data_IF_999079421045
#
_entry.id   IF_999079421045
#
_cell.length_a   1.000
_cell.length_b   1.000
_cell.length_c   1.000
_cell.angle_alpha   90.00
_cell.angle_beta   90.00
_cell.angle_gamma   90.00
#
_symmetry.space_group_name_H-M   'P 1'
#
loop_
_entity.id
_entity.type
_entity.pdbx_description
1 polymer ?
#
# COMPACT_ATOMS: atom_id res chain seq x y z
N UNK A 1 19.76 -13.28 -5.81
CA UNK A 1 18.60 -12.20 -5.31
C UNK A 1 17.29 -13.05 -6.26
N UNK A 2 16.27 -12.55 -5.63
CA UNK A 2 15.14 -12.95 -5.86
C UNK A 2 13.74 -11.80 -5.85
N UNK A 3 13.34 -11.80 -7.07
CA UNK A 3 12.42 -10.99 -6.97
C UNK A 3 10.70 -11.14 -7.54
N UNK A 4 10.00 -11.07 -6.38
CA UNK A 4 8.83 -11.79 -6.68
C UNK A 4 7.81 -10.32 -6.62
N UNK A 5 6.69 -10.22 -7.89
CA UNK A 5 5.42 -9.58 -7.90
C UNK A 5 4.44 -10.09 -6.65
N UNK A 6 4.08 -9.13 -6.11
CA UNK A 6 3.28 -9.49 -5.30
C UNK A 6 1.82 -8.30 -5.37
N UNK A 7 0.89 -8.51 -4.90
CA UNK A 7 -0.35 -7.80 -4.56
C UNK A 7 -0.96 -7.65 -3.36
N UNK A 8 -1.19 -6.28 -3.17
CA UNK A 8 -2.15 -6.36 -1.85
C UNK A 8 -3.54 -5.59 -1.67
N UNK A 9 -4.72 -6.40 -1.18
CA UNK A 9 -5.95 -5.79 -1.53
C UNK A 9 -6.19 -5.55 -0.43
N UNK A 10 -7.05 -4.55 0.08
CA UNK A 10 -7.59 -3.73 0.75
C UNK A 10 -8.87 -3.52 0.48
N UNK A 11 -9.97 -3.39 1.62
CA UNK A 11 -11.13 -2.57 2.17
C UNK A 11 -10.70 -1.51 2.66
N UNK A 12 -11.49 -0.56 2.36
CA UNK A 12 -11.27 0.63 3.76
C UNK A 12 -12.60 0.65 4.71
N UNK A 13 -13.07 0.05 5.00
CA UNK A 13 -14.08 -0.18 5.97
C UNK A 13 -14.07 0.91 6.56
N UNK A 14 -13.48 1.48 7.46
CA UNK A 14 -13.64 2.88 8.11
C UNK A 14 -13.06 4.13 7.91
N UNK A 15 -13.17 5.32 8.72
CA UNK A 15 -12.28 6.11 8.34
C UNK A 15 -10.65 6.19 9.30
N UNK A 16 -10.51 5.29 9.87
CA UNK A 16 -9.61 5.32 9.90
C UNK A 16 -8.19 5.13 9.50
N UNK A 17 -6.99 4.83 10.03
CA UNK A 17 -5.42 5.29 9.02
C UNK A 17 -5.25 3.50 9.26
N UNK A 18 -5.67 2.63 7.98
CA UNK A 18 -5.02 1.30 7.75
C UNK A 18 -3.77 1.22 6.61
N UNK A 19 -3.43 0.14 7.59
CA UNK A 19 -2.06 -0.40 6.73
C UNK A 19 -2.31 -1.37 5.59
N UNK A 20 -2.08 -0.90 4.61
CA UNK A 20 -2.31 -1.91 3.03
C UNK A 20 -1.20 -3.03 3.07
N UNK A 21 0.43 -2.62 3.50
CA UNK A 21 1.39 -3.69 3.92
C UNK A 21 2.18 -2.85 4.52
N UNK A 22 2.95 -3.82 5.20
CA UNK A 22 4.59 -3.53 5.81
C UNK A 22 5.39 -4.11 5.35
N UNK A 23 7.12 -3.68 5.21
CA UNK A 23 8.05 -3.81 3.90
C UNK A 23 8.41 -5.31 5.23
N UNK A 24 8.56 -6.29 5.45
CA UNK A 24 9.18 -7.19 6.53
C UNK A 24 10.76 -6.81 6.55
N UNK A 25 11.02 -6.86 8.18
CA UNK A 25 12.20 -6.69 8.72
C UNK A 25 13.09 -7.96 8.55
N UNK A 26 14.77 -7.58 7.76
CA UNK A 26 15.23 -8.94 7.56
C UNK A 26 15.82 -9.28 9.37
N UNK A 27 15.84 -10.45 9.23
CA UNK A 27 16.11 -11.04 10.37
C UNK A 27 16.93 -12.48 9.99
N UNK A 28 18.00 -12.19 10.57
CA UNK A 28 19.44 -13.04 9.90
C UNK A 28 19.01 -14.76 11.00
N UNK A 29 18.94 -14.53 11.91
CA UNK A 29 18.19 -15.50 13.23
C UNK A 29 16.84 -16.32 13.29
N UNK A 30 16.68 -15.56 11.91
CA UNK A 30 14.85 -16.85 12.16
C UNK A 30 15.57 -18.29 10.84
N UNK A 31 15.17 -18.97 11.16
CA UNK A 31 14.54 -20.27 10.46
C UNK A 31 13.31 -20.73 10.02
N UNK A 32 13.66 -20.04 8.18
CA UNK A 32 14.74 -19.94 7.26
C UNK A 32 14.97 -18.17 7.91
N UNK A 33 16.34 -17.77 7.34
CA UNK A 33 16.65 -16.49 7.50
C UNK A 33 15.92 -15.45 6.58
N UNK A 34 14.85 -14.41 7.12
CA UNK A 34 14.58 -13.63 6.86
C UNK A 34 15.25 -12.45 5.90
N UNK A 35 15.56 -12.10 4.49
CA UNK A 35 15.98 -11.15 3.81
C UNK A 35 15.94 -9.86 3.81
N UNK A 36 17.07 -8.91 3.49
CA UNK A 36 16.34 -7.32 3.76
C UNK A 36 15.44 -7.49 2.28
N UNK A 37 14.45 -6.61 2.38
CA UNK A 37 13.14 -6.70 1.22
C UNK A 37 13.07 -5.22 0.88
N UNK A 38 12.73 -4.96 -0.21
CA UNK A 38 12.48 -3.49 -0.81
C UNK A 38 11.31 -4.27 -1.76
N UNK A 39 10.86 -3.00 -1.47
CA UNK A 39 9.23 -3.06 -1.96
C UNK A 39 9.11 -2.04 -3.36
N UNK A 40 8.86 -2.12 -4.50
CA UNK A 40 8.66 -1.30 -5.48
C UNK A 40 7.58 -1.04 -5.93
N UNK A 41 6.68 -0.03 -5.63
CA UNK A 41 5.29 -0.45 -6.06
C UNK A 41 5.43 0.11 -7.41
N UNK A 42 4.43 -0.42 -8.06
CA UNK A 42 4.18 -0.47 -9.40
C UNK A 42 2.43 0.54 -10.40
N UNK A 43 1.92 -0.10 -9.35
CA UNK A 43 0.41 0.50 -9.45
C UNK A 43 -0.31 0.41 -8.17
N UNK A 44 -0.60 1.70 -8.07
CA UNK A 44 -1.84 1.85 -6.75
C UNK A 44 -3.45 1.76 -7.53
N UNK A 45 -4.40 0.80 -7.44
CA UNK A 45 -5.87 1.16 -8.03
C UNK A 45 -6.71 0.96 -6.76
N UNK A 46 -7.51 2.28 -6.97
CA UNK A 46 -8.24 2.51 -5.84
C UNK A 46 -9.72 2.73 -6.24
N UNK A 47 -10.47 1.85 -6.23
CA UNK A 47 -11.93 1.64 -6.42
C UNK A 47 -12.96 1.97 -5.76
N UNK A 48 -13.82 3.15 -5.97
CA UNK A 48 -14.89 3.39 -5.10
C UNK A 48 -15.91 2.08 -5.55
N UNK A 49 -16.42 1.90 -4.79
CA UNK A 49 -17.81 0.43 -5.05
C UNK A 49 -19.07 1.22 -4.37
N UNK A 50 -19.24 2.20 -3.84
CA UNK A 50 -20.38 2.97 -3.66
C UNK A 50 -21.16 3.56 -5.19
N UNK A 51 -22.08 3.31 -5.32
CA UNK A 51 -23.07 3.84 -6.61
C UNK A 51 -23.31 5.06 -6.54
N UNK A 52 -23.22 5.56 -5.47
CA UNK A 52 -24.45 7.33 -5.42
C UNK A 52 -23.04 8.40 -4.53
N UNK A 53 -22.05 7.82 -4.33
CA UNK A 53 -20.90 9.18 -3.29
C UNK A 53 -19.47 8.78 -3.75
N UNK A 54 -18.95 9.89 -4.01
CA UNK A 54 -17.50 9.94 -4.37
C UNK A 54 -17.00 9.52 -3.09
N UNK A 55 -15.52 9.16 -3.12
CA UNK A 55 -14.84 9.28 -1.26
C UNK A 55 -13.21 9.92 -1.98
N UNK A 56 -12.28 9.98 -0.59
CA UNK A 56 -11.24 10.77 -0.92
C UNK A 56 -10.52 9.80 -0.30
N UNK A 57 -9.44 9.29 -0.97
CA UNK A 57 -8.49 8.07 -0.32
C UNK A 57 -7.38 9.22 -0.09
N UNK A 58 -6.24 9.07 1.11
CA UNK A 58 -5.36 9.44 1.17
C UNK A 58 -4.35 8.95 1.36
N UNK A 59 -3.02 8.81 0.71
CA UNK A 59 -2.08 7.65 0.81
C UNK A 59 -1.24 7.67 1.69
N UNK A 60 -0.89 7.55 2.41
CA UNK A 60 0.73 7.42 3.40
C UNK A 60 1.76 6.90 3.00
N UNK A 61 3.04 7.25 3.17
CA UNK A 61 4.26 6.34 3.81
C UNK A 61 4.57 6.38 5.06
N UNK A 62 4.78 5.49 5.73
CA UNK A 62 5.01 5.20 6.82
C UNK A 62 6.79 4.76 6.83
N UNK A 63 7.25 5.79 7.32
CA UNK A 63 8.77 5.19 7.62
C UNK A 63 9.49 4.36 8.89
N UNK A 64 8.09 3.83 9.46
CA UNK A 64 8.24 2.56 10.50
C UNK A 64 8.17 3.93 11.92
N UNK A 65 8.15 5.36 11.81
CA UNK A 65 7.81 5.97 13.08
C UNK A 65 7.00 7.28 12.63
N UNK A 66 6.71 7.88 11.39
CA UNK A 66 6.41 9.02 11.33
C UNK A 66 5.31 8.69 9.58
N UNK A 67 3.91 9.30 9.68
CA UNK A 67 3.65 9.44 8.48
C UNK A 67 3.33 10.25 7.71
N UNK A 68 3.96 10.33 6.37
CA UNK A 68 3.69 11.10 5.03
C UNK A 68 2.57 10.84 3.92
N UNK A 69 2.14 12.22 3.80
CA UNK A 69 0.81 11.95 2.48
C UNK A 69 1.59 11.97 1.71
N UNK A 70 1.71 11.01 0.75
CA UNK A 70 2.23 10.88 -0.69
C UNK A 70 1.30 11.27 -1.57
N UNK A 71 0.04 10.81 -1.70
CA UNK A 71 -1.30 10.92 -2.46
C UNK A 71 -2.46 11.10 -2.29
N UNK A 72 -3.52 12.07 -2.82
CA UNK A 72 -4.26 12.39 -2.12
C UNK A 72 -5.63 11.95 -3.41
N UNK A 73 -6.38 10.66 -3.59
CA UNK A 73 -7.32 10.63 -4.99
C UNK A 73 -8.49 10.54 -4.43
N UNK A 74 -9.40 11.33 -5.45
CA UNK A 74 -10.89 11.55 -5.13
C UNK A 74 -11.23 10.67 -6.53
N UNK A 75 -12.34 10.00 -6.17
CA UNK A 75 -12.57 8.98 -6.66
C UNK A 75 -14.29 9.00 -6.94
N UNK A 76 -14.58 9.18 -8.12
CA UNK A 76 -16.17 9.83 -7.91
C UNK A 76 -16.88 8.05 -7.90
N UNK A 77 -18.17 8.32 -7.86
CA UNK A 77 -18.80 6.70 -7.56
C UNK A 77 -18.59 5.89 -8.83
N UNK A 78 -18.59 4.64 -8.33
CA UNK A 78 -18.08 3.41 -9.10
C UNK A 78 -17.28 3.46 -10.35
N UNK A 79 -16.25 4.10 -9.89
CA UNK A 79 -14.68 4.65 -10.17
C UNK A 79 -14.20 4.01 -9.91
N UNK A 80 -12.63 3.82 -10.64
CA UNK A 80 -11.42 3.72 -10.43
C UNK A 80 -10.27 4.67 -10.72
N UNK A 81 -9.69 4.87 -9.67
CA UNK A 81 -8.52 5.97 -9.85
C UNK A 81 -6.78 4.99 -10.03
N UNK A 82 -6.04 5.13 -11.14
CA UNK A 82 -4.94 4.39 -10.91
C UNK A 82 -4.21 5.61 -11.11
N UNK A 83 -2.89 4.88 -10.20
CA UNK A 83 -1.73 6.39 -9.90
C UNK A 83 -0.48 4.89 -10.35
N UNK A 84 0.53 5.00 -11.66
CA UNK A 84 1.09 4.15 -12.23
C UNK A 84 2.56 4.89 -11.61
N UNK A 85 2.94 5.45 -10.56
CA UNK A 85 4.02 5.89 -10.17
C UNK A 85 4.88 5.37 -9.24
N UNK A 86 6.34 4.90 -9.39
CA UNK A 86 7.23 4.24 -8.92
C UNK A 86 7.23 4.55 -7.83
N UNK A 87 7.40 4.09 -6.66
CA UNK A 87 7.89 4.04 -5.14
C UNK A 87 8.20 3.45 -4.73
N UNK A 88 9.48 3.74 -3.86
CA UNK A 88 10.12 2.67 -3.15
C UNK A 88 9.81 2.71 -1.73
N UNK A 89 9.78 1.38 -0.70
CA UNK A 89 8.94 1.19 0.50
C UNK A 89 10.52 0.11 1.10
N UNK A 90 11.48 0.49 2.25
CA UNK A 90 12.37 0.36 2.38
C UNK A 90 11.69 -0.82 3.45
N UNK A 91 12.46 -1.23 4.01
CA UNK A 91 12.55 -2.64 5.44
C UNK A 91 11.93 -1.91 6.69
N UNK A 92 10.75 -2.23 7.34
CA UNK A 92 10.19 -1.32 8.47
C UNK A 92 9.09 -0.39 7.69
N UNK A 93 9.33 -0.39 6.31
CA UNK A 93 8.54 0.84 6.04
C UNK A 93 7.00 0.91 5.71
N UNK A 94 5.82 0.93 5.65
CA UNK A 94 4.44 0.76 5.64
C UNK A 94 3.69 1.40 4.37
N UNK A 95 2.73 0.91 3.92
CA UNK A 95 1.91 1.67 3.09
C UNK A 95 0.57 2.12 4.09
N UNK A 96 -0.23 2.94 4.10
CA UNK A 96 -1.51 3.62 4.83
C UNK A 96 -2.17 4.35 4.17
N UNK A 97 -3.59 4.27 3.79
CA UNK A 97 -4.74 4.91 3.41
C UNK A 97 -5.68 5.17 4.69
N UNK A 98 -6.08 6.34 4.42
CA UNK A 98 -7.40 6.55 5.33
C UNK A 98 -8.22 7.22 4.06
N UNK A 99 -9.62 6.80 3.94
CA UNK A 99 -10.87 7.41 3.32
C UNK A 99 -11.67 8.26 4.21
N UNK A 100 -12.06 9.45 3.31
CA UNK A 100 -13.10 10.18 4.22
C UNK A 100 -14.12 9.56 4.94
N UNK A 101 -14.87 8.33 3.92
CA UNK A 101 -16.22 8.08 4.69
C UNK A 101 -15.80 6.45 4.72
N UNK A 102 -16.48 5.94 4.90
CA UNK A 102 -16.47 4.54 5.79
C UNK A 102 -17.18 3.20 3.89
N UNK A 103 -16.28 2.34 4.39
CA UNK A 103 -17.01 0.99 3.22
C UNK A 103 -17.22 1.50 1.74
N UNK A 104 -16.47 2.66 1.21
CA UNK A 104 -16.62 3.01 0.52
C UNK A 104 -15.43 2.50 -1.20
N UNK A 105 -13.93 2.17 0.04
CA UNK A 105 -12.76 2.56 -1.25
C UNK A 105 -12.49 1.23 -1.32
N UNK A 106 -12.13 0.32 -2.20
CA UNK A 106 -11.09 -0.79 -2.57
C UNK A 106 -9.79 -0.30 -2.40
N UNK A 107 -8.51 -0.69 -1.79
CA UNK A 107 -7.27 -0.41 -2.50
C UNK A 107 -6.01 -1.94 -3.15
N UNK A 108 -6.04 -2.00 -3.90
CA UNK A 108 -5.16 -2.82 -4.87
C UNK A 108 -3.94 -2.47 -4.77
N UNK A 109 -3.02 -2.68 -4.74
CA UNK A 109 -1.41 -2.41 -4.88
C UNK A 109 -0.62 -3.26 -5.63
N UNK A 110 -0.07 -3.38 -6.29
CA UNK A 110 0.83 -3.99 -7.09
C UNK A 110 2.56 -3.54 -6.71
N UNK A 111 3.37 -4.94 -6.56
CA UNK A 111 4.38 -4.00 -5.97
C UNK A 111 5.42 -5.31 -6.29
N UNK A 112 6.57 -4.67 -6.88
CA UNK A 112 7.86 -5.92 -7.25
C UNK A 112 8.36 -5.89 -6.19
N UNK A 113 8.86 -7.44 -5.16
CA UNK A 113 9.93 -7.36 -3.99
C UNK A 113 11.18 -7.73 -4.59
N UNK A 114 12.17 -6.69 -4.22
CA UNK A 114 13.17 -7.17 -4.47
C UNK A 114 14.35 -7.34 -2.88
N UNK A 115 14.52 -9.04 -2.96
CA UNK A 115 15.02 -9.38 -1.63
C UNK A 115 16.97 -9.25 -2.26
N UNK A 116 17.34 -8.86 -1.20
CA UNK A 116 19.08 -8.77 -1.32
C UNK A 116 19.32 -10.71 -0.46
N UNK A 117 20.37 -10.94 -1.39
CA UNK A 117 20.63 -12.90 -0.71
C UNK A 117 21.37 -12.10 0.50
N UNK A 118 21.35 -12.98 1.45
CA UNK A 118 22.31 -13.05 2.76
C UNK A 118 23.22 -13.96 2.57
#
# INVERSE_FOLDING_TARGET
MADVFKRFITNVTTTDLTTVFTVPTANVAATPPVPVSTFIVKTINTHNYDGSNAVTVNVDHNNGTSDFQVFQVDVAASNTNTISTSMVYQEGDAMKVQANAASRAMIEVSVLEVKQQL
#
